data_IF_486520683401
#
_entry.id   IF_486520683401
#
_cell.length_a   1.000
_cell.length_b   1.000
_cell.length_c   1.000
_cell.angle_alpha   90.00
_cell.angle_beta   90.00
_cell.angle_gamma   90.00
#
_symmetry.space_group_name_H-M   'P 1'
#
loop_
_entity.id
_entity.type
_entity.pdbx_description
1 polymer ?
#
# COMPACT_ATOMS: atom_id res chain seq x y z
N UNK A 1 3.40 3.11 18.53
CA UNK A 1 2.73 2.44 18.18
C UNK A 1 3.01 2.65 16.63
N UNK A 2 3.59 1.83 15.53
CA UNK A 2 3.77 2.32 14.08
C UNK A 2 2.79 1.62 13.07
N UNK A 3 1.95 0.72 13.90
CA UNK A 3 0.62 0.47 13.51
C UNK A 3 -0.24 -0.05 14.04
N UNK A 4 -1.35 0.21 13.81
CA UNK A 4 -2.96 -0.04 14.36
C UNK A 4 -4.29 -1.32 13.68
N UNK A 5 -4.87 -1.90 14.34
CA UNK A 5 -5.87 -2.75 12.96
C UNK A 5 -6.98 -1.83 12.90
N UNK A 6 -7.47 -1.77 12.40
CA UNK A 6 -8.83 -0.59 12.09
C UNK A 6 -10.00 -1.60 11.31
N UNK A 7 -9.90 -2.78 11.95
CA UNK A 7 -11.08 -3.80 11.66
C UNK A 7 -10.66 -4.75 10.29
N UNK A 8 -12.04 -5.68 10.26
CA UNK A 8 -11.97 -5.97 9.13
C UNK A 8 -12.63 -5.26 7.77
N UNK A 9 -12.50 -6.59 5.86
CA UNK A 9 -13.38 -5.70 5.39
C UNK A 9 -13.83 -7.46 4.16
N UNK A 10 -14.74 -7.58 4.00
CA UNK A 10 -15.34 -8.46 2.87
C UNK A 10 -14.39 -7.64 1.75
N UNK A 11 -13.59 -8.50 0.85
CA UNK A 11 -13.32 -8.44 -0.50
C UNK A 11 -14.45 -8.91 -1.41
N UNK A 12 -14.52 -8.01 -2.33
CA UNK A 12 -15.33 -8.31 -3.43
C UNK A 12 -15.16 -9.70 -4.32
N UNK A 13 -15.97 -9.97 -4.85
CA UNK A 13 -15.59 -11.08 -6.20
C UNK A 13 -14.35 -10.71 -6.86
N UNK A 14 -13.62 -11.73 -6.88
CA UNK A 14 -12.28 -11.15 -7.74
C UNK A 14 -12.61 -11.25 -9.50
N UNK A 15 -12.18 -10.38 -9.98
CA UNK A 15 -12.22 -9.64 -11.48
C UNK A 15 -11.37 -9.66 -12.21
N UNK A 16 -9.85 -9.94 -11.24
CA UNK A 16 -8.57 -9.42 -12.10
C UNK A 16 -8.43 -7.39 -12.28
N UNK A 17 -9.63 -6.89 -11.67
CA UNK A 17 -9.39 -5.43 -12.05
C UNK A 17 -7.75 -4.92 -10.86
N UNK A 18 -7.23 -3.89 -11.75
CA UNK A 18 -6.22 -3.23 -11.05
C UNK A 18 -5.99 -1.47 -11.15
N UNK A 19 -5.46 -1.18 -10.27
CA UNK A 19 -5.23 0.51 -10.58
C UNK A 19 -4.02 0.46 -9.09
N UNK A 20 -3.21 1.23 -9.86
CA UNK A 20 -1.99 1.80 -8.76
C UNK A 20 -1.80 2.87 -8.75
N UNK A 21 -2.21 3.56 -7.41
CA UNK A 21 -1.62 4.55 -6.72
C UNK A 21 -2.75 5.77 -7.24
N UNK A 22 -4.27 5.33 -8.08
CA UNK A 22 -5.13 6.16 -8.48
C UNK A 22 -5.87 7.44 -7.56
N UNK A 23 -5.61 8.26 -7.73
CA UNK A 23 -6.29 9.25 -6.91
C UNK A 23 -7.59 9.01 -6.84
N UNK A 24 -7.96 9.06 -5.89
CA UNK A 24 -9.97 9.45 -5.52
C UNK A 24 -10.41 10.01 -4.15
N UNK A 25 -11.30 10.29 -3.68
CA UNK A 25 -11.33 11.16 -2.47
C UNK A 25 -11.96 10.11 -1.36
N UNK A 26 -11.26 9.90 -0.38
CA UNK A 26 -11.61 9.35 0.62
C UNK A 26 -13.09 9.45 1.40
N UNK A 27 -13.52 8.33 1.20
CA UNK A 27 -14.91 8.26 2.05
C UNK A 27 -16.11 8.48 1.10
N UNK A 28 -15.54 8.14 -0.30
CA UNK A 28 -16.96 8.90 -1.56
C UNK A 28 -16.61 7.95 -2.88
N UNK A 29 -17.46 6.76 -2.63
CA UNK A 29 -17.27 5.68 -3.28
C UNK A 29 -17.34 6.32 -4.80
N UNK A 30 -18.27 7.21 -5.18
CA UNK A 30 -19.07 7.93 -6.72
C UNK A 30 -17.46 8.35 -7.54
N UNK A 31 -16.27 8.80 -6.27
CA UNK A 31 -15.14 9.10 -6.80
C UNK A 31 -14.42 7.91 -7.50
N UNK A 32 -14.68 6.41 -7.73
CA UNK A 32 -14.51 5.79 -7.97
C UNK A 32 -14.63 5.59 -9.92
N UNK A 33 -14.03 5.37 -10.41
CA UNK A 33 -14.35 4.97 -11.90
C UNK A 33 -15.20 3.78 -11.52
N UNK A 34 -16.13 3.65 -12.98
CA UNK A 34 -16.88 2.50 -12.98
C UNK A 34 -16.23 1.07 -12.62
N UNK A 35 -15.35 0.70 -13.19
CA UNK A 35 -14.63 -0.45 -13.21
C UNK A 35 -14.21 -0.94 -11.86
N UNK A 36 -14.09 0.13 -10.69
CA UNK A 36 -13.65 -0.13 -8.97
C UNK A 36 -14.64 0.09 -8.22
N UNK A 37 -15.92 0.43 -8.91
CA UNK A 37 -17.16 0.14 -8.29
C UNK A 37 -17.65 -0.31 -7.10
N UNK A 38 -16.97 -1.95 -7.45
CA UNK A 38 -17.11 -3.01 -6.72
C UNK A 38 -16.34 -3.05 -5.33
N UNK A 39 -15.07 -1.83 -5.19
CA UNK A 39 -14.94 -1.35 -3.66
C UNK A 39 -15.41 -0.64 -2.94
N UNK A 40 -16.85 0.00 -3.71
CA UNK A 40 -17.17 1.45 -2.97
C UNK A 40 -17.87 1.39 -1.87
N UNK A 41 -18.34 0.02 -0.91
CA UNK A 41 -18.48 -0.15 0.33
C UNK A 41 -16.93 -0.28 1.10
N UNK A 42 -16.15 -0.65 0.48
CA UNK A 42 -14.56 -0.59 1.16
C UNK A 42 -14.25 1.04 1.59
N UNK A 43 -14.63 1.48 0.25
CA UNK A 43 -13.78 3.01 0.23
C UNK A 43 -15.05 3.99 1.34
N UNK A 44 -16.15 3.59 1.15
CA UNK A 44 -16.56 4.68 2.35
C UNK A 44 -16.82 4.11 3.50
N UNK A 45 -16.36 2.75 3.91
CA UNK A 45 -16.03 2.36 5.19
C UNK A 45 -14.48 2.89 5.80
N UNK A 46 -13.67 2.71 5.17
CA UNK A 46 -12.30 3.00 5.39
C UNK A 46 -11.70 4.52 4.74
N UNK A 47 -11.90 5.00 5.95
CA UNK A 47 -11.17 6.45 5.55
C UNK A 47 -10.13 6.68 6.91
N UNK A 48 -9.21 7.08 6.80
CA UNK A 48 -7.66 7.68 7.32
C UNK A 48 -8.52 8.99 8.51
N UNK A 49 -8.25 8.72 9.58
CA UNK A 49 -8.79 9.78 10.56
C UNK A 49 -8.69 11.30 10.38
N UNK A 50 -9.68 11.76 10.45
CA UNK A 50 -9.95 13.62 9.53
C UNK A 50 -9.29 13.80 7.62
N UNK A 51 -9.46 13.13 7.02
CA UNK A 51 -9.01 12.45 5.78
C UNK A 51 -10.04 12.41 5.39
N UNK A 52 -11.67 12.55 5.71
CA UNK A 52 -12.33 12.55 4.69
C UNK A 52 -12.70 13.42 4.21
N UNK A 53 -13.09 13.08 2.80
CA UNK A 53 -13.18 14.11 1.59
C UNK A 53 -12.36 14.75 1.27
N UNK A 54 -11.19 14.22 1.55
CA UNK A 54 -9.20 14.69 1.05
C UNK A 54 -9.37 13.84 -0.15
N UNK A 55 -8.44 14.25 -1.04
CA UNK A 55 -7.65 13.31 -2.01
C UNK A 55 -6.47 12.20 -1.30
N UNK A 56 -6.98 10.89 -1.46
CA UNK A 56 -6.08 10.19 -1.04
C UNK A 56 -5.54 9.51 -2.34
N UNK A 57 -4.54 8.26 -2.23
CA UNK A 57 -4.56 7.46 -3.62
C UNK A 57 -4.77 5.99 -3.24
N UNK A 58 -5.63 5.22 -3.96
CA UNK A 58 -6.27 3.89 -3.88
C UNK A 58 -4.93 2.96 -4.71
N UNK A 59 -4.64 1.51 -4.19
CA UNK A 59 -4.21 0.69 -4.79
C UNK A 59 -5.06 -0.35 -4.95
N UNK A 60 -5.64 -1.39 -6.08
CA UNK A 60 -6.42 -2.50 -6.05
C UNK A 60 -5.20 -3.37 -6.93
N UNK A 61 -5.02 -4.06 -6.47
CA UNK A 61 -4.54 -5.04 -7.12
C UNK A 61 -4.92 -6.61 -7.02
N UNK A 62 -5.26 -7.03 -7.90
CA UNK A 62 -6.08 -8.53 -8.21
C UNK A 62 -5.24 -9.11 -9.03
N UNK A 63 -4.90 -10.50 -8.62
CA UNK A 63 -3.41 -11.23 -9.67
C UNK A 63 -4.03 -12.89 -9.21
N UNK A 64 -3.92 -13.34 -9.79
CA UNK A 64 -3.54 -15.32 -9.44
C UNK A 64 -1.78 -15.08 -8.91
N UNK A 65 -1.85 -16.10 -7.94
CA UNK A 65 -0.46 -15.75 -7.32
C UNK A 65 -0.18 -17.53 -6.85
N UNK A 66 0.94 -17.73 -7.62
CA UNK A 66 1.51 -19.26 -7.46
C UNK A 66 2.09 -19.73 -6.09
N UNK A 67 1.64 -21.09 -5.51
CA UNK A 67 2.14 -21.24 -4.62
C UNK A 67 3.80 -21.07 -3.74
N UNK A 68 4.61 -20.95 -3.07
CA UNK A 68 6.12 -20.50 -2.59
C UNK A 68 6.36 -18.86 -3.37
N UNK A 69 5.02 -18.30 -3.55
CA UNK A 69 5.17 -17.12 -4.31
C UNK A 69 4.96 -15.98 -3.36
N UNK A 70 5.52 -14.54 -3.57
CA UNK A 70 4.61 -13.58 -3.28
C UNK A 70 3.74 -12.44 -3.99
N UNK A 71 3.02 -11.69 -3.62
CA UNK A 71 1.93 -10.92 -5.31
C UNK A 71 3.41 -10.00 -5.50
N UNK A 72 3.66 -9.21 -4.52
CA UNK A 72 4.79 -8.62 -4.59
C UNK A 72 5.80 -8.67 -3.36
N UNK A 73 6.93 -8.55 -4.20
CA UNK A 73 8.79 -9.31 -3.77
C UNK A 73 9.75 -8.17 -4.45
N UNK A 74 10.27 -7.31 -3.65
CA UNK A 74 11.50 -7.03 -4.31
C UNK A 74 12.65 -7.14 -3.46
N UNK A 75 14.05 -6.51 -3.54
CA UNK A 75 14.57 -6.42 -2.86
C UNK A 75 16.08 -7.45 -2.99
N UNK A 76 17.23 -7.21 -2.24
CA UNK A 76 18.40 -8.00 -2.36
C UNK A 76 18.81 -9.27 -1.49
N UNK A 77 17.86 -9.33 -0.39
CA UNK A 77 18.32 -10.30 0.16
C UNK A 77 16.74 -11.65 -0.01
N UNK A 78 16.84 -12.89 1.08
CA UNK A 78 16.01 -14.06 0.85
C UNK A 78 14.34 -13.80 1.34
N UNK A 79 14.23 -12.74 1.83
CA UNK A 79 12.82 -11.94 2.54
C UNK A 79 12.96 -10.94 1.77
N UNK A 80 11.83 -10.16 1.08
CA UNK A 80 11.38 -8.90 1.35
C UNK A 80 10.89 -7.80 1.97
N UNK A 81 11.88 -7.15 2.91
CA UNK A 81 11.73 -6.39 3.93
C UNK A 81 11.43 -4.97 3.59
N UNK A 82 10.10 -3.85 3.93
CA UNK A 82 10.20 -2.87 3.32
C UNK A 82 9.65 -1.90 3.98
N UNK A 83 9.95 -0.84 3.83
CA UNK A 83 8.90 0.91 4.46
C UNK A 83 8.26 1.16 3.29
N UNK A 84 6.99 2.31 3.50
CA UNK A 84 6.47 2.76 2.17
C UNK A 84 7.94 4.19 2.46
N UNK A 85 8.00 4.72 2.99
CA UNK A 85 9.21 5.74 2.56
C UNK A 85 10.58 5.18 2.70
N UNK A 86 11.24 5.64 1.57
CA UNK A 86 12.42 5.93 1.79
C UNK A 86 13.13 7.22 2.22
N UNK A 87 14.46 7.47 3.23
CA UNK A 87 15.33 8.81 3.49
C UNK A 87 15.94 9.12 2.81
N UNK A 88 15.99 10.02 1.62
CA UNK A 88 17.24 10.58 1.03
C UNK A 88 17.48 11.90 1.59
N UNK A 89 18.72 12.71 2.57
CA UNK A 89 18.90 13.71 3.02
C UNK A 89 17.48 14.18 3.80
N UNK A 90 16.81 15.23 3.24
CA UNK A 90 15.55 15.93 4.08
C UNK A 90 13.96 15.88 3.22
N UNK A 91 14.39 14.60 2.06
CA UNK A 91 13.27 14.23 1.70
C UNK A 91 12.76 13.03 1.97
N UNK A 92 12.11 12.77 1.75
CA UNK A 92 10.78 11.27 1.96
C UNK A 92 10.12 11.47 0.32
N UNK A 93 10.53 9.97 0.30
CA UNK A 93 9.58 9.26 -1.16
C UNK A 93 9.71 7.82 -1.46
N UNK A 94 8.68 7.16 -1.62
CA UNK A 94 8.49 6.27 -2.20
C UNK A 94 10.18 4.98 -2.60
N UNK A 95 10.98 5.56 -2.66
CA UNK A 95 12.10 5.18 -3.49
C UNK A 95 12.19 5.69 -4.82
N UNK A 96 13.79 5.82 -5.30
CA UNK A 96 13.83 5.23 -6.84
C UNK A 96 12.75 4.29 -7.82
N UNK A 97 12.35 4.65 -8.45
CA UNK A 97 11.80 3.81 -9.27
C UNK A 97 12.99 2.83 -9.49
N UNK A 98 13.08 1.29 -9.45
CA UNK A 98 13.84 0.45 -10.00
C UNK A 98 14.80 0.43 -10.74
N UNK A 99 14.95 1.74 -11.95
CA UNK A 99 15.70 2.22 -12.59
C UNK A 99 16.37 3.23 -12.87
N UNK A 100 16.83 4.09 -11.10
CA UNK A 100 17.65 5.49 -11.52
C UNK A 100 16.40 6.91 -11.30
N UNK A 101 17.59 8.09 -10.58
CA UNK A 101 16.88 9.12 -10.21
C UNK A 101 15.87 9.46 -9.45
N UNK A 102 15.85 10.13 -8.77
CA UNK A 102 14.82 10.45 -7.64
C UNK A 102 13.43 10.37 -8.14
N UNK A 103 12.72 10.00 -7.20
CA UNK A 103 11.43 9.46 -7.63
C UNK A 103 10.58 10.90 -7.11
N UNK A 104 9.78 11.67 -8.08
CA UNK A 104 9.41 12.75 -8.72
C UNK A 104 7.93 12.14 -7.14
N UNK A 105 7.72 11.69 -6.46
CA UNK A 105 7.06 11.47 -5.20
C UNK A 105 7.57 12.25 -3.83
N UNK A 106 6.98 12.78 -3.00
CA UNK A 106 7.17 13.27 -2.04
C UNK A 106 6.44 12.78 -1.41
N UNK A 107 7.08 12.71 0.08
CA UNK A 107 5.57 12.01 1.29
C UNK A 107 6.14 12.98 2.29
N UNK A 108 4.84 13.61 2.99
CA UNK A 108 4.84 13.83 4.12
C UNK A 108 5.39 12.74 5.27
N UNK A 109 6.09 13.27 6.45
CA UNK A 109 6.45 12.59 7.82
C UNK A 109 4.97 12.17 8.53
N UNK A 110 3.68 12.71 8.44
CA UNK A 110 2.95 11.99 9.22
C UNK A 110 2.07 11.11 8.66
N UNK A 111 2.02 11.03 6.94
CA UNK A 111 1.41 10.28 6.21
C UNK A 111 1.28 8.89 6.69
N UNK A 112 0.09 8.16 6.61
CA UNK A 112 -0.63 6.73 6.78
C UNK A 112 -1.05 6.07 5.89
N UNK A 113 -0.59 4.81 6.08
CA UNK A 113 -1.37 4.09 4.67
C UNK A 113 -2.33 2.75 5.24
N UNK A 114 -3.18 2.67 4.64
CA UNK A 114 -4.34 1.09 5.34
C UNK A 114 -3.93 0.06 4.15
N UNK A 115 -3.54 -0.97 4.27
CA UNK A 115 -3.40 -2.35 3.95
C UNK A 115 -4.46 -3.14 4.25
N UNK A 116 -4.65 -4.00 3.67
CA UNK A 116 -5.27 -5.14 3.21
C UNK A 116 -5.05 -6.18 2.74
N UNK A 117 -5.32 -7.38 2.84
CA UNK A 117 -5.11 -9.00 1.81
C UNK A 117 -6.28 -9.56 1.95
N UNK A 118 -6.79 -10.18 0.91
CA UNK A 118 -8.00 -11.72 0.89
C UNK A 118 -7.88 -12.79 1.58
N UNK A 119 -5.98 -12.79 1.63
CA UNK A 119 -5.64 -14.24 2.22
C UNK A 119 -4.61 -13.97 3.09
N UNK A 120 -5.22 -14.88 4.27
CA UNK A 120 -4.46 -14.64 5.54
C UNK A 120 -2.88 -15.27 5.10
N UNK A 121 -2.04 -14.50 6.21
CA UNK A 121 -0.54 -15.36 6.50
C UNK A 121 0.06 -14.42 5.00
N UNK A 122 -0.06 -13.61 4.57
CA UNK A 122 0.46 -13.34 3.33
C UNK A 122 0.92 -11.76 3.58
N UNK A 123 1.18 -11.09 4.46
CA UNK A 123 1.65 -9.85 4.99
C UNK A 123 1.71 -9.98 6.30
N UNK A 124 3.25 -9.55 6.67
CA UNK A 124 3.47 -9.43 8.42
C UNK A 124 4.27 -7.91 8.79
N UNK A 125 3.99 -7.43 9.93
CA UNK A 125 4.20 -6.29 9.89
C UNK A 125 4.66 -6.19 11.74
N UNK A 126 6.06 -5.39 11.92
CA UNK A 126 6.47 -4.89 12.89
C UNK A 126 6.53 -3.45 13.88
N UNK A 127 6.32 -3.54 14.79
CA UNK A 127 5.87 -2.11 16.05
C UNK A 127 7.05 -1.57 16.28
N UNK A 128 8.11 -1.19 15.11
CA UNK A 128 8.78 -0.47 15.26
C UNK A 128 8.70 0.46 13.84
N UNK A 129 9.59 1.68 14.30
CA UNK A 129 9.76 2.56 13.22
C UNK A 129 11.51 2.44 12.43
N UNK A 130 11.26 2.70 11.02
CA UNK A 130 12.56 2.26 11.03
C UNK A 130 13.03 3.04 9.48
N UNK A 131 13.64 4.53 9.81
CA UNK A 131 14.16 5.85 8.99
C UNK A 131 15.23 5.66 7.83
N UNK A 132 16.12 4.70 8.79
CA UNK A 132 17.48 4.75 7.59
C UNK A 132 17.58 3.38 7.36
N UNK A 133 16.51 3.38 6.19
CA UNK A 133 16.40 2.66 4.82
C UNK A 133 17.44 2.80 4.28
N UNK A 134 17.42 1.61 2.82
CA UNK A 134 18.19 1.82 1.68
C UNK A 134 17.80 2.73 0.68
N UNK A 135 18.19 3.45 -0.34
CA UNK A 135 17.41 4.82 -0.82
C UNK A 135 16.19 4.32 -1.52
N UNK A 136 16.13 2.82 -1.56
CA UNK A 136 14.45 2.02 -2.28
C UNK A 136 13.50 1.51 -1.40
N UNK A 137 13.83 2.07 0.00
CA UNK A 137 13.00 1.51 1.18
C UNK A 137 13.37 0.19 1.27
N UNK A 138 14.27 -1.04 0.90
CA UNK A 138 14.76 -2.07 1.47
C UNK A 138 15.24 -2.55 2.53
N UNK A 139 14.73 -3.37 3.58
CA UNK A 139 15.26 -3.81 4.27
C UNK A 139 15.93 -5.56 4.48
N UNK A 140 15.46 -5.98 3.01
CA UNK A 140 15.16 -7.65 2.97
C UNK A 140 17.10 -7.63 3.48
N UNK A 141 18.43 -6.76 3.41
CA UNK A 141 19.25 -7.03 3.80
C UNK A 141 19.82 -6.83 5.72
N UNK A 142 18.95 -7.01 5.84
CA UNK A 142 19.21 -6.54 7.52
C UNK A 142 17.24 -7.61 8.23
N UNK A 143 17.46 -8.71 7.60
CA UNK A 143 15.83 -9.28 8.31
C UNK A 143 16.14 -9.76 9.20
N UNK A 144 17.43 -10.43 9.68
CA UNK A 144 17.55 -10.80 11.25
C UNK A 144 17.26 -9.76 11.96
N UNK A 145 17.29 -8.59 11.65
CA UNK A 145 16.47 -7.71 13.07
C UNK A 145 15.02 -7.54 12.99
N UNK A 146 14.55 -7.91 12.18
CA UNK A 146 13.00 -8.63 12.05
C UNK A 146 12.85 -9.98 11.83
N UNK A 147 13.04 -10.16 12.55
CA UNK A 147 12.41 -11.92 13.44
C UNK A 147 10.62 -12.26 13.29
N UNK A 148 10.53 -12.90 13.04
CA UNK A 148 8.75 -13.36 12.76
C UNK A 148 8.35 -12.98 13.75
N UNK A 149 8.77 -13.86 14.92
CA UNK A 149 7.86 -14.26 16.40
C UNK A 149 7.83 -12.67 16.76
N UNK A 150 8.41 -11.61 16.12
CA UNK A 150 8.22 -10.46 16.91
C UNK A 150 7.54 -9.63 15.63
N UNK A 151 6.82 -10.21 15.06
CA UNK A 151 6.47 -9.48 13.67
C UNK A 151 4.28 -10.14 14.43
N UNK A 152 3.68 -9.28 13.58
CA UNK A 152 2.48 -9.32 13.70
C UNK A 152 1.74 -10.38 12.33
N UNK A 153 1.50 -11.08 12.04
CA UNK A 153 1.01 -11.83 10.81
C UNK A 153 -0.37 -11.00 10.64
N UNK A 154 -1.02 -10.55 9.62
CA UNK A 154 -2.33 -10.02 9.14
C UNK A 154 -3.27 -11.60 8.74
N UNK A 155 -4.49 -11.03 9.62
CA UNK A 155 -5.52 -11.74 8.93
C UNK A 155 -5.77 -11.47 7.94
N UNK A 156 -7.03 -12.96 7.03
CA UNK A 156 -7.46 -12.52 5.49
C UNK A 156 -8.92 -11.04 6.26
N UNK A 157 -8.49 -10.42 5.06
CA UNK A 157 -9.40 -9.05 5.50
C UNK A 157 -9.00 -8.36 6.58
N UNK A 158 -8.45 -8.64 7.36
CA UNK A 158 -7.48 -7.60 8.16
C UNK A 158 -7.39 -6.29 7.20
N UNK A 159 -7.86 -5.11 7.74
CA UNK A 159 -7.09 -3.74 7.81
C UNK A 159 -6.23 -2.95 8.65
N UNK A 160 -4.88 -3.35 8.21
CA UNK A 160 -4.03 -2.54 8.91
C UNK A 160 -3.92 -1.19 8.71
N UNK A 161 -3.62 -0.19 9.72
CA UNK A 161 -3.22 0.90 9.28
C UNK A 161 -1.80 1.19 10.23
N UNK A 162 -0.49 1.89 9.57
CA UNK A 162 0.98 1.39 8.94
C UNK A 162 1.46 3.10 8.63
N UNK A 163 2.40 3.50 10.06
CA UNK A 163 2.93 4.91 9.45
C UNK A 163 4.38 4.39 8.23
N UNK A 164 4.56 5.38 7.77
CA UNK A 164 5.27 5.34 6.58
C UNK A 164 6.58 4.53 6.74
N UNK A 165 7.37 4.52 7.93
CA UNK A 165 8.65 3.87 8.06
C UNK A 165 7.98 2.38 9.03
N UNK A 166 6.52 2.16 8.46
CA UNK A 166 6.55 0.82 9.30
C UNK A 166 7.13 -0.45 8.77
N UNK A 167 8.31 -1.34 9.15
CA UNK A 167 8.76 -2.56 8.37
C UNK A 167 7.36 -3.50 8.23
N UNK A 168 7.37 -3.98 6.95
CA UNK A 168 6.50 -4.61 6.91
C UNK A 168 7.20 -6.01 5.48
N UNK A 169 6.15 -7.31 5.57
CA UNK A 169 7.13 -8.08 4.76
C UNK A 169 5.75 -8.85 3.94
N UNK A 170 5.83 -8.65 2.41
CA UNK A 170 4.87 -9.45 1.84
C UNK A 170 5.22 -11.02 2.47
N UNK A 171 4.81 -11.88 2.39
CA UNK A 171 4.74 -13.36 2.66
C UNK A 171 4.04 -14.16 1.24
N UNK A 172 5.36 -15.38 1.27
CA UNK A 172 4.87 -16.16 0.38
C UNK A 172 3.94 -16.82 0.49
N UNK A 173 2.83 -16.97 -0.62
CA UNK A 173 1.66 -18.03 -0.07
C UNK A 173 2.04 -19.67 -0.36
N UNK A 174 1.25 -20.26 0.93
CA UNK A 174 1.13 -21.51 0.95
C UNK A 174 0.62 -22.53 -0.14
N UNK A 175 -0.68 -21.86 -0.68
CA UNK A 175 -1.40 -22.37 -1.37
C UNK A 175 -1.80 -21.55 -3.04
N UNK A 176 -1.53 -21.77 -4.34
CA UNK A 176 -1.97 -20.90 -5.79
C UNK A 176 -3.43 -20.62 -4.95
N UNK A 177 -3.79 -19.14 -5.83
CA UNK A 177 -5.10 -18.76 -5.78
C UNK A 177 -5.27 -17.41 -6.57
N UNK A 178 -6.28 -16.92 -6.41
CA UNK A 178 -6.45 -15.76 -6.62
C UNK A 178 -6.39 -14.86 -5.71
N UNK A 179 -5.95 -13.69 -5.73
CA UNK A 179 -5.42 -13.03 -4.41
C UNK A 179 -5.90 -11.17 -4.88
N UNK A 180 -6.40 -10.66 -4.21
CA UNK A 180 -6.57 -9.05 -3.78
C UNK A 180 -5.55 -8.43 -2.51
N UNK A 181 -4.92 -7.49 -3.25
CA UNK A 181 -4.38 -6.58 -2.36
C UNK A 181 -4.65 -5.19 -2.82
N UNK A 182 -5.62 -4.71 -1.43
CA UNK A 182 -5.93 -3.30 -1.19
C UNK A 182 -5.24 -2.40 -0.30
N UNK A 183 -5.03 -0.89 -0.66
CA UNK A 183 -4.39 -0.34 -0.34
C UNK A 183 -5.04 1.21 -0.37
N UNK A 184 -4.73 1.91 0.60
CA UNK A 184 -5.22 3.42 0.79
C UNK A 184 -4.20 4.20 1.39
N UNK A 185 -3.51 5.19 0.56
CA UNK A 185 -2.80 5.98 1.06
C UNK A 185 -3.66 7.70 1.08
N UNK A 186 -3.32 7.66 2.62
CA UNK A 186 -3.38 9.58 3.16
C UNK A 186 -3.15 10.22 2.15
N UNK A 187 -3.32 11.71 2.71
CA UNK A 187 -3.25 13.35 2.10
C UNK A 187 -1.37 12.89 2.43
N UNK A 188 -1.10 13.99 1.58
CA UNK A 188 0.42 14.33 2.28
C UNK A 188 1.38 13.34 1.11
N UNK A 189 0.74 12.78 -0.37
CA UNK A 189 1.37 12.58 -1.59
C UNK A 189 1.49 13.98 -2.34
N UNK A 190 2.70 14.24 -2.92
CA UNK A 190 3.11 15.28 -3.90
C UNK A 190 3.92 14.40 -5.25
N UNK A 191 3.14 14.50 -6.29
CA UNK A 191 4.01 14.38 -7.77
C UNK A 191 3.02 13.05 -7.61
N UNK A 192 3.79 12.46 -9.05
CA UNK A 192 2.69 11.26 -9.57
C UNK A 192 4.51 10.40 -10.35
N UNK A 193 3.98 9.69 -10.34
CA UNK A 193 4.70 8.73 -11.44
C UNK A 193 3.63 8.26 -12.44
N UNK A 194 4.80 8.16 -13.49
CA UNK A 194 3.71 7.45 -15.19
C UNK A 194 3.44 6.10 -15.08
N UNK A 195 3.75 5.60 -13.83
CA UNK A 195 2.37 4.15 -13.88
C UNK A 195 1.42 4.41 -13.06
N UNK A 196 1.35 5.44 -12.34
CA UNK A 196 0.18 5.65 -11.59
C UNK A 196 -1.01 5.70 -12.23
N UNK A 197 -2.49 5.04 -11.86
CA UNK A 197 -3.57 5.02 -12.67
C UNK A 197 -4.25 6.05 -12.67
N UNK A 198 -4.56 6.64 -13.83
CA UNK A 198 -5.26 7.93 -13.92
C UNK A 198 -6.71 7.78 -13.07
N UNK A 199 -7.05 8.42 -12.63
CA UNK A 199 -8.67 9.04 -12.94
C UNK A 199 -9.31 9.81 -13.58
N UNK A 200 -9.70 9.69 -14.25
CA UNK A 200 -10.41 10.50 -15.46
C UNK A 200 -11.75 11.06 -14.69
N UNK A 201 -12.00 10.57 -14.44
CA UNK A 201 -13.31 11.18 -13.76
C UNK A 201 -13.19 12.33 -12.51
N UNK A 202 -12.71 11.88 -11.66
CA UNK A 202 -12.06 13.35 -11.26
C UNK A 202 -10.90 13.94 -11.71
N UNK A 203 -10.19 13.96 -12.98
CA UNK A 203 -9.75 14.97 -13.92
C UNK A 203 -11.11 15.45 -14.82
N UNK A 204 -11.93 15.46 -14.83
CA UNK A 204 -13.07 15.84 -16.13
C UNK A 204 -13.81 16.89 -15.25
N UNK A 205 -14.06 16.62 -13.98
CA UNK A 205 -14.43 17.43 -12.58
C UNK A 205 -13.55 18.47 -12.47
N UNK A 206 -12.36 18.40 -12.59
CA UNK A 206 -11.32 19.74 -12.55
C UNK A 206 -10.63 19.46 -10.84
N UNK A 207 -11.03 18.26 -10.19
CA UNK A 207 -10.51 18.00 -9.35
C UNK A 207 -9.36 17.92 -8.56
N UNK A 208 -8.60 17.65 -9.92
CA UNK A 208 -6.89 16.91 -10.05
C UNK A 208 -6.23 17.20 -11.29
N UNK A 209 -5.66 17.56 -11.51
CA UNK A 209 -4.59 17.61 -12.58
C UNK A 209 -4.55 16.82 -13.66
N UNK A 210 -5.14 16.71 -15.31
CA UNK A 210 -4.75 15.66 -15.98
C UNK A 210 -3.35 15.14 -15.91
#
# INVERSE_FOLDING_TARGET
MTYQSRGNIIFPEFTGVRCYMMPFIQGRADSLPKEFQQYSEIVEQLVLDGQEGEIGLITIDESPVVAGKSQRGYGAGERTIHTEACRTRDTLSWGPPTWGMRSPVLLDPDLRVLIANSIADTCMVWDVAVEDTTPDGDLSMRASEFPREAGRMMASGEVMEIGIFTPHEPIPQKESGNRQFFRIVGKGVTGREDYFTRNEHLERLGLIAA
#
